data_IF_626763154554
#
_entry.id   IF_626763154554
#
_cell.length_a   1.000
_cell.length_b   1.000
_cell.length_c   1.000
_cell.angle_alpha   90.00
_cell.angle_beta   90.00
_cell.angle_gamma   90.00
#
_symmetry.space_group_name_H-M   'P 1'
#
loop_
_entity.id
_entity.type
_entity.pdbx_description
1 polymer ?
#
# COMPACT_ATOMS: atom_id res chain seq x y z
N UNK A 1 4.58 -23.00 -4.71
CA UNK A 1 4.28 -22.26 -2.88
C UNK A 1 3.57 -21.07 -3.40
N UNK A 2 2.54 -20.87 -3.90
CA UNK A 2 1.43 -19.53 -4.03
C UNK A 2 1.71 -18.24 -2.76
N UNK A 3 2.08 -16.99 -3.31
CA UNK A 3 1.86 -16.02 -2.39
C UNK A 3 0.32 -15.76 -1.40
N UNK A 4 0.78 -15.37 -0.14
CA UNK A 4 -0.34 -14.75 0.43
C UNK A 4 -1.03 -13.51 -0.32
N UNK A 5 -2.38 -14.07 -0.65
CA UNK A 5 -3.12 -13.24 -0.82
C UNK A 5 -2.79 -11.26 -0.10
N UNK A 6 -3.42 -10.25 -0.84
CA UNK A 6 -3.34 -9.06 -0.16
C UNK A 6 -4.14 -8.56 -0.33
N UNK A 7 -4.36 -7.71 0.27
CA UNK A 7 -5.84 -6.67 0.41
C UNK A 7 -5.41 -5.66 -1.10
N UNK A 8 -6.27 -5.08 -0.94
CA UNK A 8 -6.18 -3.87 -2.35
C UNK A 8 -5.48 -2.38 -1.67
N UNK A 9 -4.85 -2.15 -2.34
CA UNK A 9 -3.84 -0.78 -1.05
C UNK A 9 -2.97 -1.08 -0.17
N UNK A 10 -2.72 -2.67 0.17
CA UNK A 10 -1.56 -2.95 0.70
C UNK A 10 0.17 -2.67 0.06
N UNK A 11 0.74 -2.22 0.77
CA UNK A 11 1.93 -2.30 0.24
C UNK A 11 2.45 -3.93 0.34
N UNK A 12 3.54 -4.46 -0.53
CA UNK A 12 3.54 -5.90 -0.90
C UNK A 12 5.51 -5.78 -0.76
N UNK A 13 5.76 -6.45 0.07
CA UNK A 13 7.45 -6.10 0.20
C UNK A 13 7.68 -7.84 0.15
N UNK A 14 8.20 -8.23 -0.91
CA UNK A 14 8.49 -9.93 -1.01
C UNK A 14 10.44 -9.74 -1.03
N UNK A 15 10.99 -10.88 -0.83
CA UNK A 15 12.53 -11.55 -0.74
C UNK A 15 12.62 -12.38 -1.32
N UNK A 16 13.65 -12.27 -2.13
CA UNK A 16 14.57 -14.11 -2.37
C UNK A 16 15.54 -13.59 -2.45
N UNK A 17 16.11 -15.18 -1.66
CA UNK A 17 17.50 -14.99 -0.54
C UNK A 17 17.91 -16.01 -1.40
N UNK A 18 19.39 -15.88 -1.74
CA UNK A 18 20.26 -16.95 -1.81
C UNK A 18 21.45 -17.27 -0.74
N UNK A 19 22.12 -18.07 -0.43
CA UNK A 19 23.37 -18.40 0.56
C UNK A 19 24.16 -17.67 -0.16
N UNK A 20 24.68 -17.84 -1.16
CA UNK A 20 26.16 -17.19 -1.94
C UNK A 20 25.24 -17.03 -3.57
N UNK A 21 26.10 -15.77 -3.58
CA UNK A 21 25.59 -15.13 -4.84
C UNK A 21 27.16 -14.87 -5.74
N UNK A 22 27.07 -15.96 -6.59
CA UNK A 22 28.77 -16.18 -7.65
C UNK A 22 28.98 -14.63 -8.05
N UNK A 23 30.43 -13.90 -8.18
CA UNK A 23 30.75 -13.60 -9.08
C UNK A 23 30.07 -13.84 -10.51
N UNK A 24 29.54 -12.83 -11.26
CA UNK A 24 28.89 -12.94 -12.84
C UNK A 24 27.15 -13.86 -12.23
N UNK A 25 26.67 -13.62 -11.38
CA UNK A 25 25.63 -14.42 -10.92
C UNK A 25 24.92 -13.05 -10.70
N UNK A 26 23.33 -12.68 -11.18
CA UNK A 26 22.30 -11.78 -10.89
C UNK A 26 21.19 -12.41 -10.71
N UNK A 27 20.80 -11.85 -9.29
CA UNK A 27 19.27 -11.86 -8.75
C UNK A 27 18.18 -11.07 -9.03
N UNK A 28 17.28 -11.46 -9.83
CA UNK A 28 16.14 -10.78 -9.82
C UNK A 28 14.72 -11.02 -9.81
N UNK A 29 13.87 -10.52 -10.05
CA UNK A 29 12.47 -10.49 -10.30
C UNK A 29 11.96 -9.79 -11.42
N UNK A 30 11.32 -10.56 -12.45
CA UNK A 30 10.71 -10.79 -13.38
C UNK A 30 9.12 -10.50 -13.38
N UNK A 31 8.39 -9.69 -14.05
CA UNK A 31 7.09 -10.21 -13.99
C UNK A 31 7.01 -10.17 -16.13
N UNK A 32 6.21 -11.28 -16.10
CA UNK A 32 5.88 -11.63 -17.86
C UNK A 32 6.89 -11.29 -18.76
N UNK A 33 8.50 -11.60 -18.16
CA UNK A 33 9.40 -11.67 -18.88
C UNK A 33 10.14 -10.76 -18.82
N UNK A 34 9.64 -9.54 -18.19
CA UNK A 34 10.36 -8.03 -18.33
C UNK A 34 11.15 -8.17 -16.65
N UNK A 35 12.21 -7.08 -16.81
CA UNK A 35 12.45 -6.93 -15.33
C UNK A 35 11.51 -6.19 -14.84
N UNK A 36 11.58 -5.97 -13.30
CA UNK A 36 10.73 -4.80 -12.65
C UNK A 36 11.48 -4.14 -11.62
N UNK A 37 12.66 -3.62 -12.39
CA UNK A 37 13.84 -2.77 -12.25
C UNK A 37 13.36 -1.76 -11.11
N UNK A 38 11.90 -1.38 -11.56
CA UNK A 38 11.66 0.37 -10.71
C UNK A 38 11.00 -0.16 -9.28
N UNK A 39 10.76 -1.00 -9.03
CA UNK A 39 10.14 -2.21 -7.49
C UNK A 39 11.11 -2.94 -7.01
N UNK A 40 12.20 -3.34 -7.48
CA UNK A 40 13.30 -4.04 -7.23
C UNK A 40 14.25 -3.69 -6.74
N UNK A 41 14.87 -3.84 -5.17
CA UNK A 41 15.96 -3.47 -4.45
C UNK A 41 16.54 -4.67 -4.26
N UNK A 42 18.06 -4.24 -4.66
CA UNK A 42 19.10 -5.68 -4.34
C UNK A 42 19.67 -4.72 -3.16
N UNK A 43 20.07 -5.72 -2.07
CA UNK A 43 20.89 -5.90 -0.98
C UNK A 43 21.66 -7.31 -0.68
N UNK A 44 23.27 -7.10 -0.30
CA UNK A 44 23.30 -8.31 -0.33
C UNK A 44 23.41 -9.49 -1.62
N UNK A 45 22.56 -10.70 -0.71
CA UNK A 45 22.32 -12.05 -1.59
C UNK A 45 20.99 -12.03 -1.72
N UNK A 46 20.15 -10.26 -1.63
CA UNK A 46 18.84 -10.92 -1.42
C UNK A 46 17.93 -9.88 -2.28
N UNK A 47 17.04 -10.06 -3.20
CA UNK A 47 16.37 -9.36 -4.29
C UNK A 47 15.05 -9.71 -3.56
N UNK A 48 14.45 -7.46 -2.99
CA UNK A 48 13.38 -7.23 -2.65
C UNK A 48 12.72 -7.08 -3.93
N UNK A 49 11.22 -7.26 -4.38
CA UNK A 49 10.19 -6.74 -4.55
C UNK A 49 9.11 -5.70 -3.28
N UNK A 50 9.06 -4.44 -4.08
CA UNK A 50 8.30 -3.83 -3.18
C UNK A 50 7.51 -3.53 -4.28
N UNK A 51 6.02 -3.97 -3.94
CA UNK A 51 4.85 -2.95 -4.71
C UNK A 51 3.58 -2.02 -3.84
N UNK A 52 4.14 -0.98 -4.22
CA UNK A 52 3.27 0.24 -3.64
C UNK A 52 1.49 0.31 -3.70
N UNK A 53 0.73 0.42 -3.01
CA UNK A 53 -0.54 0.03 -2.80
C UNK A 53 -1.35 -0.75 -3.96
N UNK A 54 -1.21 -1.94 -3.76
CA UNK A 54 -1.40 -2.81 -4.54
C UNK A 54 -2.39 -2.83 -5.13
N UNK A 55 -3.08 -3.53 -6.53
CA UNK A 55 -4.64 -3.56 -6.92
C UNK A 55 -4.47 -4.45 -7.94
N UNK A 56 -5.84 -4.37 -8.48
CA UNK A 56 -6.11 -5.42 -9.70
C UNK A 56 -4.98 -5.40 -11.00
N UNK A 57 -3.98 -4.25 -11.15
CA UNK A 57 -3.07 -4.58 -12.12
C UNK A 57 -1.77 -5.43 -11.40
N UNK A 58 -1.81 -4.76 -10.51
CA UNK A 58 -0.59 -5.79 -9.85
C UNK A 58 -0.89 -6.90 -9.55
N UNK A 59 -2.34 -7.73 -9.77
CA UNK A 59 -2.26 -8.74 -9.64
C UNK A 59 -1.44 -9.59 -10.89
N UNK A 60 -0.96 -10.75 -10.50
CA UNK A 60 -0.24 -11.43 -11.62
C UNK A 60 1.11 -12.38 -10.91
N UNK A 61 2.13 -13.52 -11.85
CA UNK A 61 2.91 -14.15 -11.48
C UNK A 61 4.55 -13.09 -11.67
N UNK A 62 4.75 -13.11 -10.47
CA UNK A 62 5.93 -12.51 -10.30
C UNK A 62 7.52 -13.66 -10.09
N UNK A 63 8.92 -13.84 -11.00
CA UNK A 63 9.12 -15.05 -11.43
C UNK A 63 10.59 -14.24 -10.28
N UNK A 64 11.35 -14.61 -8.82
CA UNK A 64 12.70 -14.32 -8.80
C UNK A 64 13.50 -15.44 -9.56
N UNK A 65 14.66 -14.59 -10.69
CA UNK A 65 15.07 -15.24 -11.72
C UNK A 65 16.78 -14.88 -10.46
N UNK A 66 17.42 -16.25 -10.95
CA UNK A 66 18.90 -16.43 -10.73
C UNK A 66 19.33 -16.84 -11.90
N UNK A 67 20.14 -15.99 -12.84
CA UNK A 67 20.77 -15.92 -13.98
C UNK A 67 22.67 -15.97 -13.48
N UNK A 68 23.19 -16.94 -13.84
CA UNK A 68 24.78 -17.03 -13.63
C UNK A 68 25.32 -17.09 -15.38
N UNK A 69 26.20 -16.04 -15.58
CA UNK A 69 26.80 -15.98 -16.86
C UNK A 69 25.95 -15.26 -17.85
N UNK A 70 24.33 -14.95 -17.57
CA UNK A 70 23.47 -14.39 -18.29
C UNK A 70 22.80 -16.01 -18.37
N UNK A 71 22.74 -16.96 -18.24
CA UNK A 71 22.20 -18.16 -18.54
C UNK A 71 21.13 -18.27 -17.10
N UNK A 72 19.58 -19.10 -17.58
CA UNK A 72 19.03 -18.81 -16.36
C UNK A 72 18.79 -20.14 -15.79
N UNK A 73 19.43 -19.76 -14.30
CA UNK A 73 19.92 -20.85 -13.37
C UNK A 73 18.74 -21.53 -12.61
N UNK A 74 18.06 -21.02 -12.09
CA UNK A 74 16.45 -20.96 -11.88
C UNK A 74 15.30 -19.93 -12.02
N UNK A 75 14.29 -20.16 -11.97
CA UNK A 75 12.98 -19.00 -11.64
C UNK A 75 12.44 -19.95 -10.83
N UNK A 76 11.67 -19.19 -9.60
CA UNK A 76 10.59 -19.12 -8.51
C UNK A 76 9.88 -18.63 -9.13
N UNK A 77 8.64 -19.12 -9.35
CA UNK A 77 7.06 -18.29 -9.59
C UNK A 77 7.00 -17.80 -8.59
N UNK A 78 5.74 -16.63 -8.18
CA UNK A 78 5.27 -16.28 -7.42
C UNK A 78 3.91 -15.54 -7.57
N UNK A 79 2.54 -15.72 -7.59
CA UNK A 79 1.27 -15.57 -7.84
C UNK A 79 0.97 -13.92 -6.79
N UNK A 80 0.43 -13.10 -6.87
CA UNK A 80 -0.07 -12.01 -6.58
C UNK A 80 -1.34 -12.31 -6.78
N UNK A 81 -2.42 -12.21 -5.87
CA UNK A 81 -3.73 -11.89 -5.70
C UNK A 81 -4.11 -10.85 -4.68
N UNK A 82 -5.02 -9.87 -5.56
CA UNK A 82 -5.31 -8.71 -4.67
C UNK A 82 -6.92 -8.55 -4.69
N UNK A 83 -7.80 -8.74 -3.04
CA UNK A 83 -8.79 -8.46 -3.08
C UNK A 83 -9.38 -7.15 -2.70
N UNK A 84 -10.36 -6.34 -3.29
CA UNK A 84 -11.31 -5.49 -3.29
C UNK A 84 -11.76 -5.06 -2.25
N UNK A 85 -12.06 -5.77 -0.95
CA UNK A 85 -12.84 -5.97 0.22
C UNK A 85 -11.62 -4.84 1.58
N UNK A 86 -12.24 -4.57 2.20
CA UNK A 86 -11.20 -3.92 3.20
C UNK A 86 -12.19 -3.79 4.83
N UNK A 87 -13.20 -4.85 4.83
CA UNK A 87 -13.95 -5.20 6.25
C UNK A 87 -12.88 -5.52 6.90
N UNK A 88 -12.91 -4.89 8.27
CA UNK A 88 -11.58 -5.68 9.60
C UNK A 88 -10.15 -5.47 8.87
N UNK A 89 -10.05 -5.02 7.82
CA UNK A 89 -8.42 -5.26 7.33
C UNK A 89 -7.58 -4.43 7.86
N UNK A 90 -6.16 -4.55 8.32
CA UNK A 90 -4.80 -4.01 8.56
C UNK A 90 -4.20 -3.94 7.90
N UNK A 91 -3.94 -2.82 7.35
CA UNK A 91 -2.67 -2.65 6.73
C UNK A 91 -1.20 -1.60 7.41
N UNK A 92 0.05 -2.29 6.31
CA UNK A 92 0.78 -1.24 6.89
C UNK A 92 1.62 -0.61 5.52
N UNK A 93 1.83 0.62 5.31
CA UNK A 93 2.42 1.50 4.14
C UNK A 93 3.25 2.02 4.34
N UNK A 94 4.31 2.22 3.65
CA UNK A 94 5.69 3.04 3.85
C UNK A 94 5.89 4.02 2.86
N UNK A 95 6.10 5.04 3.36
CA UNK A 95 6.35 6.19 2.22
C UNK A 95 7.78 7.50 3.01
N UNK A 96 8.37 7.27 1.96
CA UNK A 96 9.09 8.41 1.72
C UNK A 96 8.78 9.71 2.39
N UNK A 97 9.39 10.70 2.93
CA UNK A 97 8.97 12.34 3.10
C UNK A 97 9.47 12.85 2.46
N UNK A 98 9.10 13.19 1.10
CA UNK A 98 9.55 13.55 -0.65
C UNK A 98 8.58 14.48 -1.08
N UNK A 99 8.55 15.64 -1.89
CA UNK A 99 7.98 16.37 -2.17
C UNK A 99 7.11 15.79 -3.33
N UNK A 100 7.56 14.40 -3.64
CA UNK A 100 6.84 13.31 -4.84
C UNK A 100 6.19 11.95 -4.20
N UNK A 101 6.31 12.43 -2.84
CA UNK A 101 5.29 11.26 -2.33
C UNK A 101 3.86 11.10 -2.31
N UNK A 102 3.34 10.25 -2.68
CA UNK A 102 1.81 10.01 -2.92
C UNK A 102 1.65 8.88 -1.74
N UNK A 103 0.33 8.89 -0.96
CA UNK A 103 -0.32 7.77 -0.65
C UNK A 103 -1.73 7.67 -0.48
N UNK A 104 -2.46 6.67 -0.89
CA UNK A 104 -3.64 6.70 -0.96
C UNK A 104 -4.33 5.46 -0.07
N UNK A 105 -4.90 6.13 1.25
CA UNK A 105 -5.22 4.96 1.99
C UNK A 105 -6.84 4.44 1.34
N UNK A 106 -6.91 3.42 0.93
CA UNK A 106 -8.19 2.88 0.84
C UNK A 106 -9.33 2.30 1.85
N UNK A 107 -10.58 2.88 1.54
CA UNK A 107 -11.36 2.22 2.16
C UNK A 107 -12.78 1.61 1.46
N UNK A 108 -13.18 0.51 1.45
CA UNK A 108 -13.91 0.44 0.47
C UNK A 108 -15.17 -1.14 1.12
N UNK A 109 -16.19 -1.10 0.79
CA UNK A 109 -17.42 -2.28 1.44
C UNK A 109 -17.98 -2.56 0.54
N UNK A 110 -18.75 -3.54 0.42
CA UNK A 110 -19.52 -4.19 -0.78
C UNK A 110 -20.93 -3.56 -0.72
N UNK A 111 -21.11 -3.52 0.78
CA UNK A 111 -22.19 -3.14 1.11
C UNK A 111 -22.17 -1.45 1.28
N UNK A 112 -23.36 -0.82 1.29
CA UNK A 112 -23.59 0.71 1.04
C UNK A 112 -24.18 1.37 2.30
N UNK A 113 -23.44 2.48 2.75
CA UNK A 113 -23.67 3.10 3.80
C UNK A 113 -23.87 4.77 3.82
N UNK A 114 -24.54 5.54 4.95
CA UNK A 114 -25.02 6.53 4.30
C UNK A 114 -23.78 7.61 4.67
N UNK A 115 -23.02 7.29 5.63
CA UNK A 115 -21.48 8.13 6.16
C UNK A 115 -20.58 7.85 5.97
N UNK A 116 -19.64 8.19 6.00
CA UNK A 116 -18.00 7.57 6.22
C UNK A 116 -17.31 8.73 6.65
N UNK A 117 -16.40 8.52 7.63
CA UNK A 117 -14.97 9.22 8.01
C UNK A 117 -13.84 8.50 7.78
N UNK A 118 -13.16 8.91 8.09
CA UNK A 118 -11.73 8.52 8.64
C UNK A 118 -10.83 9.66 9.80
N UNK A 119 -10.88 8.70 10.73
CA UNK A 119 -10.07 9.04 11.67
C UNK A 119 -8.62 9.10 12.00
N UNK A 120 -7.59 9.51 12.54
CA UNK A 120 -6.08 9.28 11.86
C UNK A 120 -5.60 10.07 14.11
N UNK A 121 -4.35 8.75 14.37
CA UNK A 121 -4.19 8.87 15.59
C UNK A 121 -2.83 8.76 15.17
N UNK A 122 -1.92 9.78 15.37
CA UNK A 122 -0.56 9.92 15.47
C UNK A 122 -0.16 9.13 16.43
N UNK A 123 1.43 9.22 15.71
CA UNK A 123 2.27 8.43 16.66
C UNK A 123 2.83 8.69 17.98
N UNK A 124 2.62 10.23 18.23
CA UNK A 124 3.27 11.03 19.21
C UNK A 124 2.02 11.93 19.85
N UNK A 125 1.04 11.12 20.09
CA UNK A 125 -0.41 11.87 20.25
C UNK A 125 -1.31 10.96 21.07
N UNK A 126 -1.91 11.34 22.03
CA UNK A 126 -3.04 10.60 22.55
C UNK A 126 -4.65 10.49 22.01
N UNK A 127 -4.59 11.61 21.77
CA UNK A 127 -5.57 11.65 21.04
C UNK A 127 -6.07 11.41 19.46
N UNK A 128 -7.31 10.61 19.11
CA UNK A 128 -7.63 10.66 17.87
C UNK A 128 -8.21 11.93 17.15
N UNK A 129 -7.87 12.28 15.96
CA UNK A 129 -8.08 13.50 14.86
C UNK A 129 -9.56 13.09 13.96
N UNK A 130 -10.82 13.41 13.28
CA UNK A 130 -11.20 13.34 12.52
C UNK A 130 -10.32 13.67 11.05
N UNK A 131 -10.38 13.39 10.28
CA UNK A 131 -9.75 14.12 9.00
C UNK A 131 -10.68 14.56 7.60
N UNK A 132 -11.47 13.17 7.49
CA UNK A 132 -12.09 13.74 6.09
C UNK A 132 -13.31 12.58 6.60
N UNK A 133 -14.61 13.55 6.32
CA UNK A 133 -16.13 12.53 6.54
C UNK A 133 -17.00 12.96 5.34
N UNK A 134 -17.72 12.31 5.10
CA UNK A 134 -18.91 12.36 4.08
C UNK A 134 -19.80 11.86 4.64
N UNK A 135 -21.17 12.32 3.66
CA UNK A 135 -22.72 11.42 3.41
C UNK A 135 -22.41 10.77 2.16
N UNK A 136 -23.12 10.47 2.01
CA UNK A 136 -23.62 9.44 0.97
C UNK A 136 -23.62 10.97 -0.44
N UNK A 137 -22.97 10.42 -1.37
CA UNK A 137 -23.01 11.22 -2.62
C UNK A 137 -23.20 13.00 -2.87
N UNK A 138 -22.07 12.73 -1.50
CA UNK A 138 -21.68 13.71 -1.56
C UNK A 138 -20.01 14.21 -1.21
N UNK A 139 -19.42 15.87 -1.68
CA UNK A 139 -18.14 15.31 -1.57
C UNK A 139 -17.48 15.40 -0.01
N UNK A 140 -16.38 14.87 -0.14
CA UNK A 140 -15.20 14.96 1.28
C UNK A 140 -15.47 16.45 1.87
N UNK A 141 -15.64 16.28 3.35
CA UNK A 141 -14.83 17.68 3.71
C UNK A 141 -13.81 17.22 4.45
N UNK A 142 -12.84 17.63 4.43
CA UNK A 142 -11.49 17.34 5.10
C UNK A 142 -11.37 18.57 6.68
N UNK A 143 -11.22 18.13 7.21
CA UNK A 143 -10.77 18.55 8.68
C UNK A 143 -10.10 20.43 9.03
N UNK A 144 -10.45 21.02 9.48
CA UNK A 144 -10.12 22.19 9.52
C UNK A 144 -8.48 22.14 10.90
N UNK A 145 -8.81 21.09 11.30
CA UNK A 145 -7.01 20.60 12.22
C UNK A 145 -6.11 20.07 11.24
N UNK A 146 -6.43 19.80 10.00
CA UNK A 146 -5.45 19.29 9.48
C UNK A 146 -5.13 20.14 7.72
N UNK A 147 -3.67 19.65 7.19
CA UNK A 147 -3.45 20.74 6.15
C UNK A 147 -4.36 20.34 4.62
N UNK A 148 -5.30 21.04 4.94
CA UNK A 148 -6.34 20.92 3.34
C UNK A 148 -5.99 20.93 1.82
N UNK A 149 -4.33 21.74 2.35
CA UNK A 149 -3.88 21.53 0.59
C UNK A 149 -3.54 19.94 0.25
N UNK A 150 -2.89 19.65 1.55
CA UNK A 150 -2.37 18.08 0.99
C UNK A 150 -2.91 16.87 1.35
N UNK A 151 -4.28 16.99 2.19
CA UNK A 151 -5.04 16.00 2.76
C UNK A 151 -6.24 16.13 1.21
N UNK A 152 -6.93 15.12 1.17
CA UNK A 152 -7.85 15.10 -0.27
C UNK A 152 -8.99 14.19 -0.37
N UNK A 153 -10.06 13.96 -0.54
CA UNK A 153 -10.56 12.64 -1.00
C UNK A 153 -11.85 12.60 -1.66
N UNK A 154 -12.10 11.84 -2.39
CA UNK A 154 -12.91 11.96 -3.67
C UNK A 154 -14.70 11.64 -2.88
N UNK A 155 -15.50 12.41 -4.26
CA UNK A 155 -16.74 11.77 -3.57
C UNK A 155 -17.47 10.91 -3.09
N UNK A 156 -17.77 10.65 -1.74
CA UNK A 156 -18.72 9.22 -1.58
C UNK A 156 -19.66 8.61 -2.01
N UNK A 157 -19.39 7.25 -2.19
CA UNK A 157 -20.24 6.75 -3.33
C UNK A 157 -21.46 6.08 -2.60
N UNK A 158 -21.05 6.15 -1.16
CA UNK A 158 -21.95 4.69 -0.29
C UNK A 158 -21.10 3.49 0.18
N UNK A 159 -19.96 3.13 -0.78
CA UNK A 159 -19.20 2.36 -0.63
C UNK A 159 -17.26 2.47 -0.62
N UNK A 160 -17.18 3.21 -1.36
CA UNK A 160 -15.86 3.70 -1.60
C UNK A 160 -14.88 5.14 -0.92
N UNK A 161 -14.56 5.12 -0.35
CA UNK A 161 -13.98 6.17 0.73
C UNK A 161 -12.64 6.42 1.07
N UNK A 162 -11.97 6.56 -0.44
CA UNK A 162 -10.35 6.92 -0.29
C UNK A 162 -9.70 7.95 0.89
N UNK A 163 -8.92 8.00 0.92
CA UNK A 163 -7.68 9.62 1.66
C UNK A 163 -6.58 9.40 1.23
N UNK A 164 -6.44 10.74 0.29
CA UNK A 164 -5.05 10.89 -0.77
C UNK A 164 -4.71 11.87 0.29
N UNK A 165 -3.26 11.73 0.40
CA UNK A 165 -2.16 12.29 1.19
C UNK A 165 -1.17 12.56 0.10
N UNK A 166 -0.86 14.21 -0.31
CA UNK A 166 0.22 14.49 -1.42
C UNK A 166 0.08 16.11 -1.01
N UNK A 167 2.29 16.17 -0.79
CA UNK A 167 3.24 16.01 -0.53
C UNK A 167 3.16 14.65 0.91
N UNK A 168 3.59 13.54 1.07
CA UNK A 168 3.77 12.71 1.89
C UNK A 168 4.76 13.62 3.31
N UNK A 169 4.72 14.00 4.55
CA UNK A 169 5.33 14.31 5.49
C UNK A 169 5.86 13.09 6.53
N UNK A 170 7.00 13.34 7.16
CA UNK A 170 7.43 12.48 8.23
C UNK A 170 6.29 12.58 9.58
N UNK A 171 5.81 14.11 9.65
CA UNK A 171 4.45 13.80 10.70
C UNK A 171 3.21 13.26 10.27
N UNK A 172 2.99 13.11 9.36
CA UNK A 172 1.65 11.86 8.52
C UNK A 172 2.08 10.52 9.21
N UNK A 173 2.59 9.89 9.34
CA UNK A 173 3.14 8.88 10.40
C UNK A 173 2.13 8.50 11.68
N UNK A 174 1.25 7.20 11.83
CA UNK A 174 0.24 6.60 12.43
C UNK A 174 -0.57 5.62 11.86
N UNK A 175 -1.90 5.69 13.12
CA UNK A 175 -2.87 5.00 12.54
C UNK A 175 -3.95 5.46 12.16
N UNK A 176 -4.82 5.23 10.79
CA UNK A 176 -5.39 5.81 9.96
C UNK A 176 -6.88 4.69 10.30
N UNK A 177 -7.80 5.42 10.68
CA UNK A 177 -9.14 4.06 11.15
C UNK A 177 -10.28 4.78 10.23
N UNK A 178 -10.48 3.91 9.32
CA UNK A 178 -11.97 4.48 8.12
C UNK A 178 -13.31 3.66 8.86
N UNK A 179 -14.07 4.22 9.21
CA UNK A 179 -15.71 4.10 9.24
C UNK A 179 -16.46 3.91 8.26
N UNK A 180 -17.33 3.09 8.40
CA UNK A 180 -18.70 3.37 7.69
C UNK A 180 -19.84 3.35 8.81
N UNK A 181 -20.37 4.50 8.92
CA UNK A 181 -20.85 4.46 9.84
C UNK A 181 -20.14 4.12 11.40
N UNK A 182 -21.23 3.38 12.16
CA UNK A 182 -20.27 2.51 13.34
C UNK A 182 -19.18 1.66 13.42
N UNK A 183 -19.36 1.49 12.25
CA UNK A 183 -18.54 0.41 11.47
C UNK A 183 -17.07 0.51 11.00
N UNK A 184 -15.88 -0.57 11.73
CA UNK A 184 -14.59 -0.34 11.81
C UNK A 184 -14.28 -1.42 9.88
N UNK A 185 -14.06 -0.31 9.22
CA UNK A 185 -13.55 -0.84 7.85
C UNK A 185 -12.41 -1.26 7.69
N UNK A 186 -11.78 -0.36 8.10
CA UNK A 186 -10.19 -0.77 7.59
C UNK A 186 -9.08 0.20 8.28
N UNK A 187 -8.14 -0.55 9.23
CA UNK A 187 -6.98 0.18 10.15
C UNK A 187 -5.66 0.32 9.14
N UNK A 188 -5.16 1.80 8.88
CA UNK A 188 -3.77 1.81 8.07
C UNK A 188 -3.24 2.60 8.92
N UNK A 189 -2.07 1.35 9.12
CA UNK A 189 -0.72 2.21 9.77
C UNK A 189 0.16 2.81 8.93
N UNK A 190 0.49 3.88 8.59
CA UNK A 190 1.30 4.73 7.54
C UNK A 190 2.59 4.97 8.04
N UNK A 191 3.82 4.51 7.68
CA UNK A 191 4.84 4.71 8.33
C UNK A 191 5.56 5.67 7.04
N UNK A 192 6.58 6.82 7.76
CA UNK A 192 7.19 7.46 6.64
C UNK A 192 8.49 7.36 7.32
N UNK A 193 9.19 7.48 6.29
CA UNK A 193 11.03 7.38 6.48
C UNK A 193 11.40 8.68 5.92
N UNK A 194 12.43 8.99 6.14
CA UNK A 194 13.61 10.41 5.93
C UNK A 194 14.04 10.05 4.90
#
# INVERSE_FOLDING_TARGET
SHWSSVKEGSDVIRSCEVSHLPDSATLDWERDREPTANTTLIYNNTAHIIIHSADRYSEGTYNCTLRWNGALIFSIPRTLQVYKGTYSTHHTLYRGSLNSSEVVLICRSPASYRTAYWQWEPLSMTNAIIVASADKHKNASISMEIDKERFSSERYDGSNFPLRISPVKFGDSGRYFCYFESQLMATVTLVTVQ
#
